data_IF_916782991613
#
_entry.id   IF_916782991613
#
_cell.length_a   1.000
_cell.length_b   1.000
_cell.length_c   1.000
_cell.angle_alpha   90.00
_cell.angle_beta   90.00
_cell.angle_gamma   90.00
#
_symmetry.space_group_name_H-M   'P 1'
#
loop_
_entity.id
_entity.type
_entity.pdbx_description
1 polymer ?
#
# COMPACT_ATOMS: atom_id res chain seq x y z
N UNK A 1 -14.86 -10.11 -14.37
CA UNK A 1 -13.26 -10.80 -13.49
C UNK A 1 -12.65 -11.68 -14.28
N UNK A 2 -13.70 -13.40 -14.80
CA UNK A 2 -12.87 -13.99 -15.24
C UNK A 2 -12.62 -14.13 -16.67
N UNK A 3 -12.95 -12.66 -17.65
CA UNK A 3 -12.29 -12.43 -18.64
C UNK A 3 -11.27 -11.59 -18.45
N UNK A 4 -11.13 -10.30 -17.45
CA UNK A 4 -9.67 -9.77 -17.91
C UNK A 4 -8.45 -10.63 -17.11
N UNK A 5 -8.79 -11.54 -16.35
CA UNK A 5 -8.08 -12.51 -15.47
C UNK A 5 -7.46 -13.19 -16.59
N UNK A 6 -8.48 -13.62 -17.32
CA UNK A 6 -8.02 -14.70 -18.98
C UNK A 6 -7.26 -14.07 -19.81
N UNK A 7 -7.05 -12.47 -20.24
CA UNK A 7 -6.64 -11.77 -20.89
C UNK A 7 -5.41 -11.49 -20.52
N UNK A 8 -4.86 -10.94 -18.94
CA UNK A 8 -4.07 -10.99 -18.59
C UNK A 8 -2.79 -12.04 -18.04
N UNK A 9 -3.38 -13.53 -17.84
CA UNK A 9 -3.20 -14.78 -17.90
C UNK A 9 -2.87 -15.16 -19.53
N UNK A 10 -3.31 -14.85 -20.66
CA UNK A 10 -3.00 -14.94 -21.61
C UNK A 10 -1.68 -13.85 -22.32
N UNK A 11 -1.58 -12.36 -22.16
CA UNK A 11 -0.93 -11.75 -21.89
C UNK A 11 0.64 -11.87 -21.12
N UNK A 12 0.29 -12.46 -19.95
CA UNK A 12 1.38 -12.99 -19.68
C UNK A 12 2.14 -14.06 -19.99
N UNK A 13 1.52 -14.67 -20.97
CA UNK A 13 1.99 -16.12 -21.50
C UNK A 13 2.51 -16.09 -22.50
N UNK A 14 2.28 -15.01 -23.41
CA UNK A 14 2.50 -14.75 -24.69
C UNK A 14 4.19 -14.26 -24.63
N UNK A 15 4.23 -13.18 -23.38
CA UNK A 15 5.32 -12.96 -23.01
C UNK A 15 6.44 -13.81 -22.95
N UNK A 16 6.06 -14.62 -21.84
CA UNK A 16 6.74 -15.58 -21.02
C UNK A 16 7.27 -16.53 -22.68
N UNK A 17 6.22 -17.10 -23.14
CA UNK A 17 6.81 -17.97 -24.26
C UNK A 17 7.50 -16.67 -25.65
N UNK A 18 7.40 -15.41 -25.72
CA UNK A 18 8.24 -14.65 -26.47
C UNK A 18 9.46 -14.38 -25.81
N UNK A 19 9.75 -14.80 -25.00
CA UNK A 19 11.00 -14.82 -23.98
C UNK A 19 12.02 -15.87 -24.09
N UNK A 20 11.05 -17.32 -24.08
CA UNK A 20 11.78 -18.75 -24.70
C UNK A 20 12.31 -18.93 -25.77
N UNK A 21 10.54 -18.68 -26.94
CA UNK A 21 10.67 -18.83 -27.99
C UNK A 21 11.62 -17.60 -29.34
N UNK A 22 11.68 -16.58 -28.96
CA UNK A 22 12.26 -15.52 -29.45
C UNK A 22 13.12 -14.41 -28.75
N UNK A 23 14.13 -14.95 -27.97
CA UNK A 23 14.21 -14.16 -26.91
C UNK A 23 14.79 -12.91 -27.47
N UNK A 24 15.68 -12.39 -28.61
CA UNK A 24 15.73 -11.37 -29.07
C UNK A 24 15.07 -10.12 -29.74
N UNK A 25 13.67 -10.88 -30.06
CA UNK A 25 12.86 -9.96 -30.72
C UNK A 25 11.92 -9.10 -29.34
N UNK A 26 12.12 -10.14 -27.97
CA UNK A 26 11.42 -9.43 -26.88
C UNK A 26 12.26 -8.93 -25.82
N UNK A 27 13.43 -9.80 -25.48
CA UNK A 27 13.92 -8.91 -24.98
C UNK A 27 14.79 -7.58 -25.56
N UNK A 28 15.46 -7.73 -26.50
CA UNK A 28 16.38 -6.94 -27.54
C UNK A 28 15.60 -5.70 -28.08
N UNK A 29 14.34 -6.17 -28.27
CA UNK A 29 13.85 -5.26 -29.25
C UNK A 29 12.86 -4.46 -28.78
N UNK A 30 12.57 -4.69 -27.62
CA UNK A 30 11.37 -4.35 -26.29
C UNK A 30 11.25 -4.27 -24.80
N UNK A 31 11.47 -5.11 -24.46
CA UNK A 31 11.85 -5.54 -22.88
C UNK A 31 12.75 -4.27 -22.37
N UNK A 32 14.08 -4.56 -23.42
CA UNK A 32 15.11 -3.62 -23.27
C UNK A 32 15.11 -2.39 -23.18
N UNK A 33 14.71 -2.29 -24.63
CA UNK A 33 14.28 -0.04 -24.67
C UNK A 33 13.30 0.47 -23.91
N UNK A 34 12.13 -0.51 -23.91
CA UNK A 34 11.32 0.52 -23.19
C UNK A 34 10.79 0.00 -21.48
N UNK A 35 11.66 -1.26 -21.04
CA UNK A 35 11.33 -0.97 -19.54
C UNK A 35 12.66 -1.37 -18.92
N UNK A 36 13.56 -1.69 -19.58
CA UNK A 36 14.93 -2.22 -18.64
C UNK A 36 15.90 -0.92 -18.67
N UNK A 37 16.25 -0.34 -20.24
CA UNK A 37 16.98 0.33 -20.34
C UNK A 37 16.53 1.90 -19.51
N UNK A 38 15.47 2.69 -19.65
CA UNK A 38 15.08 3.68 -18.64
C UNK A 38 15.26 3.49 -17.07
N UNK A 39 14.98 2.39 -16.99
CA UNK A 39 15.31 1.74 -15.25
C UNK A 39 16.46 1.94 -15.18
N UNK A 40 17.87 1.61 -15.82
CA UNK A 40 19.22 1.53 -15.58
C UNK A 40 19.50 2.94 -16.10
N UNK A 41 19.13 3.76 -16.99
CA UNK A 41 19.57 4.95 -17.30
C UNK A 41 19.21 5.73 -15.76
N UNK A 42 17.94 5.73 -15.41
CA UNK A 42 17.13 6.26 -13.87
C UNK A 42 18.51 6.27 -12.76
N UNK A 43 18.65 4.79 -12.88
CA UNK A 43 19.55 4.37 -11.54
C UNK A 43 21.00 5.13 -11.67
N UNK A 44 21.45 5.35 -13.08
CA UNK A 44 23.06 6.55 -13.07
C UNK A 44 23.01 7.47 -12.68
N UNK A 45 24.14 7.79 -12.87
CA UNK A 45 24.88 9.05 -12.10
C UNK A 45 23.77 10.99 -12.98
N UNK A 46 23.32 10.30 -13.76
CA UNK A 46 22.25 11.74 -13.93
C UNK A 46 20.72 11.83 -13.72
N UNK A 47 19.81 11.08 -12.78
CA UNK A 47 19.21 11.10 -11.77
C UNK A 47 17.48 11.73 -12.92
N UNK A 48 17.43 11.73 -14.11
CA UNK A 48 16.73 12.16 -15.15
C UNK A 48 16.70 11.09 -16.35
N UNK A 49 15.77 10.06 -16.39
CA UNK A 49 15.61 8.82 -17.41
C UNK A 49 15.04 9.95 -17.56
N UNK A 50 14.74 10.47 -19.35
CA UNK A 50 14.18 11.10 -20.52
C UNK A 50 13.08 9.97 -20.80
N UNK A 51 11.63 9.70 -19.75
CA UNK A 51 10.94 9.53 -20.07
C UNK A 51 9.90 8.85 -21.13
N UNK A 52 10.13 7.90 -22.12
CA UNK A 52 8.96 8.25 -23.34
C UNK A 52 7.43 8.36 -22.92
N UNK A 53 7.03 9.42 -23.60
CA UNK A 53 5.27 8.99 -23.41
C UNK A 53 4.87 6.94 -23.80
N UNK A 54 5.13 6.36 -24.18
CA UNK A 54 5.43 4.48 -24.26
C UNK A 54 5.81 4.18 -22.92
N UNK A 55 6.93 4.54 -22.64
CA UNK A 55 7.45 3.77 -21.48
C UNK A 55 6.46 4.20 -20.22
N UNK A 56 5.85 5.43 -19.97
CA UNK A 56 5.13 6.02 -19.33
C UNK A 56 3.57 4.87 -19.13
N UNK A 57 3.27 5.30 -20.12
CA UNK A 57 2.19 4.26 -20.70
C UNK A 57 2.04 3.05 -20.22
N UNK A 58 3.41 1.85 -20.43
CA UNK A 58 3.26 1.00 -20.10
C UNK A 58 3.46 0.90 -18.86
N UNK A 59 4.33 1.60 -17.82
CA UNK A 59 4.63 1.69 -16.26
C UNK A 59 3.07 1.59 -15.87
N UNK A 60 2.16 2.73 -16.30
CA UNK A 60 0.70 3.18 -15.48
C UNK A 60 0.02 2.28 -16.20
N UNK A 61 0.09 1.62 -17.04
CA UNK A 61 -1.01 -0.12 -17.25
C UNK A 61 -0.55 -0.96 -16.62
N UNK A 62 0.88 -1.04 -16.48
CA UNK A 62 1.16 -1.97 -15.28
C UNK A 62 1.00 -2.41 -14.01
N UNK A 63 1.31 -1.02 -13.38
CA UNK A 63 0.72 -0.59 -12.48
C UNK A 63 -0.59 -0.99 -11.65
N UNK A 64 -1.82 -0.25 -12.90
CA UNK A 64 -3.48 -0.43 -13.04
C UNK A 64 -3.72 -1.73 -13.01
N UNK A 65 -3.42 -2.34 -13.91
CA UNK A 65 -3.27 -3.49 -14.09
C UNK A 65 -3.11 -4.91 -12.82
N UNK A 66 -1.92 -4.43 -12.23
CA UNK A 66 -1.61 -5.38 -11.26
C UNK A 66 -2.40 -4.79 -10.08
N UNK A 67 -2.88 -3.64 -9.36
CA UNK A 67 -4.39 -3.16 -8.69
C UNK A 67 -4.98 -4.19 -8.93
N UNK A 68 -5.73 -4.30 -10.40
CA UNK A 68 -6.94 -4.86 -10.80
C UNK A 68 -6.50 -6.67 -10.18
N UNK A 69 -5.50 -6.85 -10.63
CA UNK A 69 -5.64 -8.93 -10.68
C UNK A 69 -5.51 -8.74 -8.93
N UNK A 70 -4.30 -7.71 -8.28
CA UNK A 70 -4.99 -7.85 -6.75
C UNK A 70 -5.98 -8.03 -6.32
N UNK A 71 -6.63 -7.13 -6.57
CA UNK A 71 -7.94 -7.14 -6.15
C UNK A 71 -8.96 -7.67 -6.59
N UNK A 72 -8.58 -8.71 -7.73
CA UNK A 72 -10.03 -9.62 -7.76
C UNK A 72 -9.33 -10.86 -6.93
N UNK A 73 -8.13 -11.07 -7.03
CA UNK A 73 -7.40 -12.14 -6.16
C UNK A 73 -8.03 -11.98 -4.86
N UNK A 74 -8.18 -11.13 -4.28
CA UNK A 74 -9.05 -10.51 -2.58
C UNK A 74 -9.85 -11.11 -2.70
N UNK A 75 -10.90 -9.91 -3.86
CA UNK A 75 -12.60 -11.16 -3.66
C UNK A 75 -12.47 -12.56 -3.90
N UNK A 76 -11.85 -13.18 -4.77
CA UNK A 76 -11.78 -14.51 -4.84
C UNK A 76 -11.17 -15.41 -3.88
N UNK A 77 -10.88 -15.10 -3.42
CA UNK A 77 -9.80 -15.84 -1.70
C UNK A 77 -10.69 -15.59 -0.62
N UNK A 78 -12.19 -14.63 -0.94
CA UNK A 78 -12.41 -14.04 0.39
C UNK A 78 -11.82 -13.93 1.78
N UNK A 79 -10.42 -13.15 1.80
CA UNK A 79 -9.67 -12.68 2.37
C UNK A 79 -10.20 -11.87 3.41
N UNK A 80 -10.22 -12.09 4.67
CA UNK A 80 -11.43 -11.32 5.14
C UNK A 80 -10.60 -9.73 5.30
N UNK A 81 -11.09 -8.77 5.15
CA UNK A 81 -10.67 -7.51 5.05
C UNK A 81 -11.51 -6.73 6.29
N UNK A 82 -10.86 -6.48 7.51
CA UNK A 82 -11.17 -5.36 8.60
C UNK A 82 -11.21 -3.92 8.22
N UNK A 83 -12.20 -2.88 8.50
CA UNK A 83 -11.96 -1.74 8.31
C UNK A 83 -10.46 -1.46 8.99
N UNK A 84 -9.87 -1.50 9.62
CA UNK A 84 -8.48 -1.51 9.56
C UNK A 84 -7.20 -1.54 8.94
N UNK A 85 -7.51 -2.54 7.98
CA UNK A 85 -6.85 -2.74 6.80
C UNK A 85 -6.42 -1.26 6.02
N UNK A 86 -7.49 -0.31 5.90
CA UNK A 86 -7.24 0.69 5.43
C UNK A 86 -5.66 1.37 5.97
N UNK A 87 -5.64 1.30 7.09
CA UNK A 87 -4.81 1.85 8.10
C UNK A 87 -3.29 1.32 7.07
N UNK A 88 -3.42 0.13 7.49
CA UNK A 88 -2.25 -0.31 6.81
C UNK A 88 -2.02 -0.43 5.15
N UNK A 89 -2.99 -0.05 5.04
CA UNK A 89 -2.60 0.08 3.31
C UNK A 89 -2.08 1.63 2.80
N UNK A 90 -2.66 2.31 3.81
CA UNK A 90 -1.61 3.58 3.91
C UNK A 90 -0.48 4.03 4.32
N UNK A 91 -0.13 3.27 5.35
CA UNK A 91 1.12 3.31 5.97
C UNK A 91 1.83 2.95 4.56
N UNK A 92 1.82 1.91 3.93
CA UNK A 92 2.27 0.99 2.85
C UNK A 92 2.60 2.26 1.73
N UNK A 93 1.57 2.71 1.52
CA UNK A 93 1.23 4.16 0.51
C UNK A 93 2.41 5.05 1.01
N UNK A 94 2.67 5.38 2.07
CA UNK A 94 3.29 6.48 2.94
C UNK A 94 5.05 5.92 3.04
N UNK A 95 5.50 4.79 2.81
CA UNK A 95 6.28 3.83 2.63
C UNK A 95 7.22 4.02 1.92
N UNK A 96 6.69 3.86 0.68
CA UNK A 96 7.48 4.15 -0.73
C UNK A 96 7.77 4.90 -0.69
N UNK A 97 7.21 6.36 -0.97
CA UNK A 97 7.96 7.62 -0.65
C UNK A 97 9.14 8.13 0.28
N UNK A 98 9.56 7.65 1.65
CA UNK A 98 9.93 7.21 2.66
C UNK A 98 11.46 6.50 2.20
N UNK A 99 11.49 5.85 1.20
CA UNK A 99 12.58 4.80 0.60
C UNK A 99 12.96 5.32 -0.21
N UNK A 100 12.06 6.22 -1.25
CA UNK A 100 12.89 6.75 -2.63
C UNK A 100 13.53 8.17 -2.67
N UNK A 101 13.25 8.64 -1.06
CA UNK A 101 13.78 9.65 -0.90
C UNK A 101 15.41 9.43 -0.54
N UNK A 102 15.54 8.44 0.52
CA UNK A 102 16.84 7.32 0.17
C UNK A 102 17.36 7.33 -0.79
N UNK A 103 16.55 6.62 -2.00
CA UNK A 103 17.50 6.48 -3.28
C UNK A 103 17.90 8.22 -4.18
N UNK A 104 16.67 8.83 -3.55
CA UNK A 104 16.93 10.54 -4.65
C UNK A 104 18.69 11.18 -3.96
N UNK A 105 18.59 10.53 -2.89
CA UNK A 105 20.02 10.78 -1.91
C UNK A 105 21.27 10.58 -2.33
N UNK A 106 21.21 9.21 -2.49
CA UNK A 106 21.90 8.37 -3.17
C UNK A 106 22.67 7.02 -2.64
N UNK A 107 22.14 6.69 -1.27
CA UNK A 107 21.85 6.06 -0.03
C UNK A 107 22.29 4.38 -0.81
N UNK A 108 22.07 4.14 -1.60
CA UNK A 108 21.58 2.80 -2.24
C UNK A 108 23.16 2.81 -3.71
N UNK A 109 23.78 1.75 -3.21
CA UNK A 109 24.77 1.63 -4.00
C UNK A 109 24.87 0.55 -5.63
N UNK A 110 25.27 0.39 -6.34
CA UNK A 110 24.99 0.36 -7.92
C UNK A 110 24.22 -0.96 -7.76
N UNK A 111 23.03 -1.22 -8.35
CA UNK A 111 22.50 -2.42 -8.20
C UNK A 111 21.20 -2.91 -7.78
N UNK A 112 21.53 -1.89 -6.43
CA UNK A 112 20.29 -1.75 -5.11
C UNK A 112 19.31 -0.73 -5.70
N UNK A 113 19.78 0.50 -5.80
CA UNK A 113 19.61 1.61 -6.45
C UNK A 113 18.49 1.03 -7.55
N UNK A 114 18.16 0.55 -8.61
CA UNK A 114 17.35 -0.15 -9.51
C UNK A 114 15.96 -0.49 -8.39
N UNK A 115 16.28 -1.38 -7.36
CA UNK A 115 15.04 -1.65 -6.69
C UNK A 115 14.42 -0.62 -6.34
N UNK A 116 15.11 0.53 -6.14
CA UNK A 116 14.37 1.73 -5.22
C UNK A 116 13.49 2.64 -6.06
N UNK A 117 13.98 2.76 -7.85
CA UNK A 117 13.41 3.12 -9.09
C UNK A 117 11.62 2.95 -9.14
N UNK A 118 11.24 3.89 -9.64
CA UNK A 118 9.84 3.66 -10.38
C UNK A 118 9.82 2.78 -11.40
N UNK A 119 9.07 1.95 -11.86
CA UNK A 119 8.00 1.28 -10.85
C UNK A 119 8.28 -0.05 -10.10
N UNK A 120 9.69 -0.74 -9.67
CA UNK A 120 9.99 -1.65 -8.98
C UNK A 120 10.26 -1.60 -7.81
N UNK A 121 10.01 -0.23 -7.03
CA UNK A 121 9.87 0.36 -5.46
C UNK A 121 8.70 -0.73 -5.15
N UNK A 122 7.30 -0.41 -5.87
CA UNK A 122 6.04 -0.64 -5.80
C UNK A 122 5.96 -2.33 -5.86
N UNK A 123 6.65 -3.07 -6.84
CA UNK A 123 6.39 -4.24 -6.96
C UNK A 123 7.35 -4.82 -5.97
N UNK A 124 8.57 -4.95 -5.44
CA UNK A 124 8.99 -5.44 -4.28
C UNK A 124 8.29 -5.10 -3.29
N UNK A 125 7.80 -3.89 -2.97
CA UNK A 125 7.38 -3.82 -1.79
C UNK A 125 6.02 -4.32 -1.36
N UNK A 126 5.29 -4.32 -2.11
CA UNK A 126 3.85 -5.25 -2.88
C UNK A 126 4.01 -6.66 -2.17
N UNK A 127 5.60 -7.14 -2.51
CA UNK A 127 6.09 -8.68 -2.15
C UNK A 127 6.04 -8.74 -0.69
N UNK A 128 6.78 -8.04 0.10
CA UNK A 128 7.11 -7.23 1.23
C UNK A 128 5.44 -7.20 2.00
N UNK A 129 4.21 -6.49 1.53
CA UNK A 129 3.14 -6.49 1.80
C UNK A 129 2.57 -7.85 1.68
N UNK A 130 2.77 -8.33 1.14
CA UNK A 130 1.94 -9.72 0.87
C UNK A 130 2.62 -11.08 2.07
N UNK A 131 3.90 -10.88 1.94
CA UNK A 131 4.57 -11.80 3.32
C UNK A 131 3.59 -11.10 4.18
N UNK A 132 3.66 -9.73 4.68
CA UNK A 132 3.56 -9.20 6.10
C UNK A 132 1.81 -9.93 6.22
N UNK A 133 1.04 -9.99 5.63
CA UNK A 133 -0.54 -10.23 5.41
C UNK A 133 0.00 -11.68 5.35
N UNK A 134 0.47 -12.74 4.77
CA UNK A 134 0.78 -14.19 5.28
C UNK A 134 1.22 -14.44 6.42
N UNK A 135 2.26 -13.49 7.13
CA UNK A 135 2.47 -13.81 8.42
C UNK A 135 1.58 -13.89 9.63
N UNK A 136 0.59 -12.59 9.80
CA UNK A 136 -0.19 -12.75 10.14
C UNK A 136 -1.45 -13.58 10.01
N UNK A 137 -1.57 -14.55 8.88
CA UNK A 137 -2.39 -14.63 8.50
C UNK A 137 -2.48 -16.04 9.20
N UNK A 138 -0.76 -16.82 9.45
CA UNK A 138 0.12 -18.00 9.81
C UNK A 138 -0.43 -17.67 11.37
N UNK A 139 -0.13 -16.52 11.80
CA UNK A 139 0.34 -16.68 13.29
C UNK A 139 -0.84 -16.33 13.69
N UNK A 140 -1.98 -16.28 13.10
CA UNK A 140 -3.34 -15.61 13.99
C UNK A 140 -3.72 -16.11 15.34
N UNK A 141 -3.07 -17.35 16.03
CA UNK A 141 -3.59 -17.48 16.99
C UNK A 141 -2.42 -17.18 17.86
N UNK A 142 -0.80 -16.63 18.00
CA UNK A 142 0.08 -16.83 18.75
C UNK A 142 0.40 -15.43 18.23
N UNK A 143 0.78 -14.22 19.28
CA UNK A 143 1.05 -12.81 18.93
C UNK A 143 2.30 -12.93 18.83
N UNK A 144 2.84 -13.97 20.23
CA UNK A 144 4.88 -13.68 20.26
C UNK A 144 5.77 -14.28 18.78
N UNK A 145 4.91 -15.80 18.78
CA UNK A 145 5.23 -16.00 17.33
C UNK A 145 5.14 -15.29 15.63
N UNK A 146 4.15 -14.61 15.97
CA UNK A 146 3.86 -13.30 15.01
C UNK A 146 4.61 -12.23 15.35
N UNK A 147 5.13 -11.64 16.35
CA UNK A 147 6.29 -10.71 16.69
C UNK A 147 7.31 -11.40 16.14
N UNK A 148 7.61 -12.10 16.89
CA UNK A 148 9.11 -12.37 16.26
C UNK A 148 9.67 -12.78 15.15
N UNK A 149 8.27 -13.64 13.95
CA UNK A 149 8.44 -13.79 12.48
C UNK A 149 8.52 -12.20 11.86
N UNK A 150 7.75 -11.18 12.17
CA UNK A 150 7.83 -9.78 11.95
C UNK A 150 9.01 -9.21 11.86
N UNK A 151 9.92 -9.53 13.23
CA UNK A 151 11.11 -8.60 13.23
C UNK A 151 12.54 -9.68 12.67
N UNK A 152 11.95 -11.08 12.43
CA UNK A 152 12.83 -12.01 11.96
C UNK A 152 12.48 -11.52 10.09
N UNK A 153 11.45 -10.59 9.42
CA UNK A 153 11.33 -10.17 8.68
C UNK A 153 12.26 -8.99 8.20
N UNK A 154 11.46 -7.94 9.35
CA UNK A 154 12.13 -6.21 8.81
C UNK A 154 13.91 -6.55 9.54
N UNK A 155 14.53 -7.53 10.25
CA UNK A 155 15.81 -7.99 10.04
C UNK A 155 16.50 -8.27 8.59
N UNK A 156 15.89 -9.39 7.89
CA UNK A 156 16.27 -9.37 6.72
C UNK A 156 16.08 -8.57 5.61
N UNK A 157 14.74 -7.61 5.67
CA UNK A 157 14.62 -6.03 4.93
C UNK A 157 16.17 -5.50 4.96
N UNK A 158 16.14 -4.78 6.43
CA UNK A 158 17.16 -4.55 6.67
C UNK A 158 18.33 -4.61 6.47
N UNK A 159 18.58 -5.98 6.55
CA UNK A 159 20.25 -6.44 6.43
C UNK A 159 20.35 -7.28 4.86
N UNK A 160 19.38 -7.23 3.99
CA UNK A 160 19.83 -7.45 2.42
C UNK A 160 19.44 -5.69 1.87
N UNK A 161 19.25 -4.88 2.16
CA UNK A 161 18.71 -3.86 1.39
C UNK A 161 19.35 -2.39 1.88
N UNK A 162 19.53 -2.37 3.55
CA UNK A 162 19.52 -0.79 4.03
C UNK A 162 20.96 -0.87 4.57
N UNK A 163 21.36 -2.43 4.96
CA UNK A 163 22.80 -2.47 5.81
C UNK A 163 23.95 -2.44 5.24
N UNK A 164 24.12 -2.95 4.08
CA UNK A 164 25.06 -3.66 3.11
C UNK A 164 25.68 -1.93 2.67
N UNK A 165 24.54 -0.93 2.44
CA UNK A 165 24.43 0.60 1.94
C UNK A 165 25.36 1.72 2.97
N UNK A 166 25.17 0.97 4.11
CA UNK A 166 25.17 2.11 4.98
C UNK A 166 26.99 2.22 4.97
N UNK A 167 27.42 1.17 4.55
CA UNK A 167 29.33 1.44 4.58
C UNK A 167 29.83 2.13 2.99
N UNK A 168 29.14 2.46 2.38
CA UNK A 168 28.96 3.27 0.86
C UNK A 168 29.65 4.61 1.43
N UNK A 169 28.95 5.18 2.51
CA UNK A 169 29.29 6.78 2.78
C UNK A 169 29.71 6.98 4.03
N UNK A 170 30.64 7.80 3.97
CA UNK A 170 31.44 8.13 5.32
C UNK A 170 30.57 8.56 6.32
N UNK A 171 29.85 8.18 6.67
CA UNK A 171 28.49 9.02 8.23
C UNK A 171 29.00 8.16 9.24
N UNK A 172 28.35 9.04 9.99
CA UNK A 172 27.72 8.73 11.47
C UNK A 172 26.70 7.52 11.36
N UNK A 173 26.66 6.52 12.36
CA UNK A 173 26.02 5.16 12.32
C UNK A 173 25.07 5.52 13.51
N UNK A 174 25.26 6.78 13.99
CA UNK A 174 24.20 6.94 15.04
C UNK A 174 22.65 7.23 14.67
N UNK A 175 22.25 7.42 14.00
CA UNK A 175 20.67 7.37 13.85
C UNK A 175 20.38 6.39 12.91
N UNK A 176 21.14 5.62 11.83
CA UNK A 176 21.08 4.40 11.67
C UNK A 176 20.86 3.36 12.12
N UNK A 177 21.84 3.19 13.61
CA UNK A 177 21.14 2.22 14.36
C UNK A 177 20.50 2.66 15.37
N UNK A 178 20.13 3.80 15.66
CA UNK A 178 18.49 4.40 16.32
C UNK A 178 17.34 4.48 15.44
N UNK A 179 17.45 4.73 14.36
CA UNK A 179 16.16 4.32 13.65
C UNK A 179 15.86 2.69 13.52
N UNK A 180 17.10 2.20 13.40
CA UNK A 180 16.63 0.30 13.10
C UNK A 180 16.01 -0.17 14.40
N UNK A 181 16.40 0.06 15.20
CA UNK A 181 15.89 0.17 16.78
C UNK A 181 15.31 0.67 17.23
N UNK A 182 14.49 1.67 16.50
CA UNK A 182 13.06 2.46 16.93
C UNK A 182 12.36 1.67 16.10
N UNK A 183 12.50 1.48 14.74
CA UNK A 183 11.63 0.58 14.14
C UNK A 183 10.92 -0.97 14.53
N UNK A 184 12.32 -1.19 14.89
CA UNK A 184 11.80 -2.52 15.67
C UNK A 184 11.22 -2.64 16.95
N UNK A 185 11.17 -1.58 17.95
CA UNK A 185 9.92 -1.16 18.90
C UNK A 185 9.20 -0.54 18.33
N UNK A 186 8.63 -0.42 17.34
CA UNK A 186 7.36 0.15 16.81
C UNK A 186 6.62 -0.80 16.44
N UNK A 187 7.45 -1.88 15.77
CA UNK A 187 6.84 -3.39 15.20
C UNK A 187 6.08 -3.81 17.00
N UNK A 188 7.16 -3.67 17.60
CA UNK A 188 6.65 -4.32 19.50
C UNK A 188 5.11 -3.81 19.53
N UNK A 189 5.68 -2.76 19.68
CA UNK A 189 4.52 -1.63 20.47
C UNK A 189 2.89 -1.73 19.27
N UNK A 190 3.15 -1.80 18.25
CA UNK A 190 1.82 -1.72 17.68
C UNK A 190 1.17 -3.37 17.56
N UNK A 191 2.29 -4.37 17.92
CA UNK A 191 1.18 -5.54 17.99
C UNK A 191 0.72 -5.50 19.52
N UNK A 192 1.73 -5.25 20.06
CA UNK A 192 1.06 -5.00 21.50
C UNK A 192 0.01 -3.81 22.02
N UNK A 193 -0.63 -3.06 20.81
CA UNK A 193 -1.25 -2.32 20.96
C UNK A 193 -2.66 -2.50 20.26
N UNK A 194 -2.49 -3.24 19.15
CA UNK A 194 -3.82 -3.92 18.30
C UNK A 194 -4.45 -4.82 18.51
N UNK A 195 -4.48 -5.08 19.63
CA UNK A 195 -4.97 -6.80 20.08
C UNK A 195 -6.20 -6.93 19.69
N UNK A 196 -7.00 -5.88 19.35
CA UNK A 196 -8.48 -5.85 19.10
C UNK A 196 -8.48 -6.23 17.58
N UNK A 197 -7.27 -5.80 16.87
CA UNK A 197 -7.40 -5.82 15.42
C UNK A 197 -7.62 -7.17 14.60
N UNK A 198 -7.96 -7.21 13.50
CA UNK A 198 -7.51 -8.10 12.59
C UNK A 198 -5.98 -8.82 12.48
N UNK A 199 -5.78 -9.76 12.30
CA UNK A 199 -4.74 -10.52 12.72
C UNK A 199 -3.38 -9.95 11.15
N UNK A 200 -3.99 -10.41 10.41
CA UNK A 200 -3.21 -9.63 9.11
C UNK A 200 -3.78 -7.97 8.65
N UNK A 201 -4.42 -7.00 8.88
CA UNK A 201 -3.82 -5.90 8.89
C UNK A 201 -3.02 -5.20 10.37
N UNK A 202 -3.40 -6.02 11.80
CA UNK A 202 -1.97 -5.79 12.32
C UNK A 202 -0.94 -6.24 11.93
N UNK A 203 -0.57 -7.17 11.19
CA UNK A 203 1.02 -7.27 10.90
C UNK A 203 1.08 -6.58 9.86
N UNK A 204 0.44 -6.07 8.81
CA UNK A 204 0.42 -5.31 7.90
C UNK A 204 1.28 -4.11 8.54
N UNK A 205 0.46 -3.29 8.98
CA UNK A 205 0.51 -1.83 9.62
C UNK A 205 1.93 -1.81 10.69
N UNK A 206 2.25 -3.04 11.01
CA UNK A 206 3.45 -3.25 12.30
C UNK A 206 4.40 -3.05 11.44
N UNK A 207 4.62 -3.31 10.02
CA UNK A 207 6.00 -4.02 9.32
C UNK A 207 5.87 -3.15 8.79
N UNK A 208 5.08 -2.15 8.15
CA UNK A 208 4.99 -0.94 7.60
C UNK A 208 5.72 0.28 8.04
N UNK A 209 5.23 0.20 9.50
CA UNK A 209 5.31 1.57 10.19
C UNK A 209 7.02 1.50 11.57
N UNK A 210 7.04 -0.02 11.26
CA UNK A 210 8.34 -0.11 11.48
C UNK A 210 9.35 0.16 10.70
N UNK A 211 8.96 0.25 9.37
CA UNK A 211 10.09 0.11 8.24
C UNK A 211 9.93 1.97 7.49
N UNK A 212 8.88 2.77 8.06
CA UNK A 212 8.81 3.86 7.81
C UNK A 212 9.54 4.89 8.98
N UNK A 213 9.75 3.87 10.43
CA UNK A 213 10.35 4.45 11.37
C UNK A 213 12.19 4.65 10.81
N UNK A 214 12.44 3.26 10.47
CA UNK A 214 13.71 3.26 10.39
C UNK A 214 14.31 4.01 9.05
N UNK A 215 13.45 4.19 7.90
CA UNK A 215 13.64 5.40 6.96
C UNK A 215 13.42 6.20 7.35
N UNK A 216 12.79 7.15 8.55
CA UNK A 216 13.23 8.30 9.19
C UNK A 216 13.87 8.47 10.13
N UNK A 217 14.85 7.25 10.50
CA UNK A 217 16.18 7.43 11.20
C UNK A 217 17.63 8.13 9.82
N UNK A 218 17.24 6.97 9.17
CA UNK A 218 18.15 7.59 7.96
C UNK A 218 17.62 8.89 7.45
N UNK A 219 17.12 9.60 7.03
CA UNK A 219 16.38 10.85 7.08
C UNK A 219 17.34 11.60 7.47
N UNK A 220 17.11 11.02 9.16
CA UNK A 220 17.97 11.98 10.26
C UNK A 220 19.57 12.01 10.30
N UNK A 221 19.83 10.67 9.89
CA UNK A 221 21.08 10.75 9.39
C UNK A 221 21.66 11.35 8.02
N UNK A 222 20.98 11.61 6.89
CA UNK A 222 21.11 12.59 6.02
C UNK A 222 21.37 13.52 6.40
N UNK A 223 20.51 14.46 7.04
CA UNK A 223 20.18 15.31 7.60
C UNK A 223 21.43 16.03 8.47
N UNK A 224 21.88 14.64 9.18
CA UNK A 224 23.09 15.47 10.69
C UNK A 224 24.28 15.24 9.40
N UNK A 225 24.92 14.11 8.91
CA UNK A 225 26.09 14.07 8.02
C UNK A 225 25.60 14.21 6.64
N UNK A 226 25.07 14.85 5.84
CA UNK A 226 25.07 14.92 4.54
C UNK A 226 26.41 14.38 3.43
N UNK A 227 26.17 13.62 2.87
CA UNK A 227 27.08 13.01 1.87
C UNK A 227 27.10 13.13 0.29
N UNK A 228 28.01 13.46 -0.45
CA UNK A 228 28.27 13.98 -2.06
C UNK A 228 27.34 13.27 -2.76
N UNK A 229 26.41 13.74 -3.55
CA UNK A 229 25.97 13.04 -4.32
C UNK A 229 26.57 12.89 -5.55
N UNK A 230 25.98 11.47 -6.41
CA UNK A 230 26.98 11.00 -7.75
C UNK A 230 26.90 12.10 -8.42
N UNK A 231 26.18 13.54 -8.28
CA UNK A 231 25.82 14.40 -9.19
C UNK A 231 26.83 15.40 -9.12
N UNK A 232 27.95 15.46 -7.83
CA UNK A 232 29.21 16.45 -7.73
C UNK A 232 28.21 16.99 -6.39
N UNK A 233 27.02 17.15 -6.27
CA UNK A 233 26.12 18.03 -5.13
C UNK A 233 26.29 17.98 -4.31
N UNK A 234 26.43 18.55 -2.97
CA UNK A 234 25.65 18.37 -1.18
C UNK A 234 24.27 18.62 -1.71
N UNK A 235 23.79 17.53 -0.97
CA UNK A 235 22.22 17.67 -0.40
C UNK A 235 21.89 18.93 0.34
N UNK A 236 22.61 19.49 0.50
CA UNK A 236 22.27 20.72 1.26
C UNK A 236 22.28 21.54 0.15
N UNK A 237 21.96 21.77 -0.92
CA UNK A 237 21.78 23.07 -1.96
C UNK A 237 20.52 22.61 -2.83
N UNK A 238 19.95 21.26 -2.06
CA UNK A 238 18.46 20.97 -2.44
C UNK A 238 17.93 21.14 -1.31
N UNK A 239 16.41 21.92 -0.95
CA UNK A 239 15.89 21.71 0.15
C UNK A 239 15.13 19.61 0.21
N UNK A 240 15.65 19.10 1.10
CA UNK A 240 14.97 17.95 1.41
C UNK A 240 13.86 17.98 1.84
N UNK A 241 13.63 19.39 2.69
CA UNK A 241 12.25 19.92 2.73
C UNK A 241 10.87 20.12 1.65
N UNK A 242 11.68 20.39 0.24
CA UNK A 242 10.37 20.67 -0.64
C UNK A 242 9.70 19.47 -1.21
N UNK A 243 10.18 18.73 -1.58
CA UNK A 243 10.06 17.32 -1.64
C UNK A 243 8.97 16.88 -0.76
N UNK A 244 9.21 16.72 0.44
CA UNK A 244 8.24 16.07 1.74
C UNK A 244 7.02 16.94 1.83
N UNK A 245 7.06 18.46 1.81
CA UNK A 245 6.46 19.18 1.84
C UNK A 245 4.90 18.63 0.54
N UNK A 246 5.80 18.85 -0.69
CA UNK A 246 4.89 18.81 -1.66
C UNK A 246 3.94 17.65 -1.84
N UNK A 247 5.22 16.36 -1.45
CA UNK A 247 4.54 15.03 -1.63
C UNK A 247 3.75 14.51 -0.16
N UNK A 248 3.56 15.02 0.76
CA UNK A 248 2.74 14.59 1.72
C UNK A 248 1.84 15.63 1.91
N UNK A 249 2.23 17.23 1.89
CA UNK A 249 1.31 18.30 2.57
C UNK A 249 -0.09 18.39 1.41
N UNK A 250 0.49 18.39 0.31
CA UNK A 250 -0.48 18.82 -0.84
C UNK A 250 -1.54 17.31 -0.58
N UNK A 251 -1.15 16.21 -1.08
CA UNK A 251 -2.08 15.08 -1.03
C UNK A 251 -2.84 14.88 0.62
N UNK A 252 -2.67 16.00 1.62
CA UNK A 252 -3.01 15.72 2.95
C UNK A 252 -4.10 16.94 2.79
N UNK A 253 -3.59 18.23 2.27
CA UNK A 253 -4.55 19.08 1.94
C UNK A 253 -5.82 18.73 0.80
N UNK A 254 -5.63 18.10 -0.05
CA UNK A 254 -5.90 17.62 -1.10
C UNK A 254 -7.80 16.17 -0.42
N UNK A 255 -7.24 15.48 0.21
CA UNK A 255 -7.55 14.11 0.99
C UNK A 255 -8.64 15.02 2.04
N UNK A 256 -8.15 16.14 2.64
CA UNK A 256 -9.02 16.88 3.73
C UNK A 256 -10.11 17.73 3.14
N UNK A 257 -9.61 18.33 2.01
CA UNK A 257 -10.75 19.57 1.34
C UNK A 257 -11.95 18.13 0.78
N UNK A 258 -11.54 16.85 0.35
CA UNK A 258 -12.32 15.87 -0.02
C UNK A 258 -12.93 15.50 1.16
N UNK A 259 -12.44 15.41 2.31
CA UNK A 259 -13.26 14.85 3.35
C UNK A 259 -14.34 15.92 3.70
N UNK A 260 -13.53 17.34 4.00
CA UNK A 260 -14.30 18.16 4.46
C UNK A 260 -16.22 18.38 3.57
N UNK A 261 -15.74 18.09 1.96
CA UNK A 261 -16.87 18.16 1.19
C UNK A 261 -18.22 17.02 1.67
N UNK A 262 -17.64 15.96 1.87
CA UNK A 262 -18.41 14.87 2.46
C UNK A 262 -18.89 14.74 4.12
N UNK A 263 -18.55 15.58 4.54
CA UNK A 263 -18.67 15.10 5.90
C UNK A 263 -20.32 15.82 6.40
N UNK A 264 -20.71 16.74 6.07
CA UNK A 264 -22.14 17.22 6.43
C UNK A 264 -23.15 16.26 5.18
N UNK A 265 -22.94 15.52 4.28
CA UNK A 265 -23.68 14.59 3.72
C UNK A 265 -24.01 13.13 4.46
N UNK A 266 -22.62 12.91 4.83
CA UNK A 266 -22.75 11.73 5.84
C UNK A 266 -23.42 12.05 7.14
N UNK A 267 -23.08 13.09 7.72
CA UNK A 267 -23.82 13.06 9.10
C UNK A 267 -25.70 13.02 8.95
N UNK A 268 -25.82 13.95 7.39
CA UNK A 268 -27.37 13.68 7.41
C UNK A 268 -28.01 12.29 6.84
N UNK A 269 -26.91 11.88 6.29
CA UNK A 269 -27.58 10.69 5.92
C UNK A 269 -27.38 9.33 6.93
N UNK A 270 -26.43 9.44 7.96
CA UNK A 270 -26.52 8.62 9.22
C UNK A 270 -27.67 9.43 10.08
N UNK A 271 -28.07 10.46 9.80
CA UNK A 271 -29.46 10.83 10.99
C UNK A 271 -30.99 10.19 9.72
N UNK A 272 -30.36 9.92 9.22
CA UNK A 272 -31.88 9.12 8.33
C UNK A 272 -31.67 7.75 8.73
N UNK A 273 -30.73 7.26 9.22
CA UNK A 273 -30.88 5.67 9.89
C UNK A 273 -30.15 4.62 8.16
N UNK A 274 -29.69 5.69 7.30
CA UNK A 274 -29.35 4.64 6.77
C UNK A 274 -27.47 4.76 6.29
N UNK A 275 -26.97 3.71 5.70
CA UNK A 275 -25.48 3.84 5.60
C UNK A 275 -24.96 4.33 4.24
N UNK A 276 -23.77 4.44 3.70
CA UNK A 276 -23.43 5.11 2.33
C UNK A 276 -23.22 3.97 1.32
N UNK A 277 -24.11 3.56 0.53
CA UNK A 277 -23.69 2.83 -0.57
C UNK A 277 -24.85 1.16 -0.14
N UNK A 278 -25.35 0.85 0.83
CA UNK A 278 -26.33 0.18 1.59
C UNK A 278 -27.47 0.29 0.73
N UNK A 279 -28.39 -0.60 0.39
CA UNK A 279 -29.69 -0.69 0.10
C UNK A 279 -29.99 -0.96 1.53
N UNK A 280 -31.34 0.09 1.90
CA UNK A 280 -31.91 -0.18 3.42
C UNK A 280 -32.43 -1.62 3.13
N UNK A 281 -32.52 -2.30 4.79
CA UNK A 281 -32.68 -3.67 5.12
C UNK A 281 -34.24 -3.94 4.55
N UNK A 282 -34.17 -4.61 4.07
CA UNK A 282 -35.49 -5.40 3.47
C UNK A 282 -35.97 -5.31 2.03
N UNK A 283 -35.04 -4.42 1.27
CA UNK A 283 -35.37 -4.65 -0.24
C UNK A 283 -33.95 -5.39 -1.06
N UNK A 284 -34.29 -5.69 -1.60
CA UNK A 284 -33.29 -6.32 -3.04
C UNK A 284 -33.04 -5.15 -3.98
N UNK A 285 -31.55 -5.93 -4.66
CA UNK A 285 -30.91 -4.89 -5.61
C UNK A 285 -32.22 -4.49 -6.85
N UNK A 286 -33.08 -5.78 -7.41
CA UNK A 286 -34.00 -5.67 -8.16
C UNK A 286 -35.35 -4.93 -8.00
N UNK A 287 -35.79 -4.86 -6.83
CA UNK A 287 -36.44 -3.52 -5.96
C UNK A 287 -36.47 -2.57 -6.14
N UNK A 288 -35.29 -2.11 -5.72
CA UNK A 288 -34.40 -1.40 -5.60
C UNK A 288 -34.32 -0.31 -6.82
N UNK A 289 -33.86 -0.95 -7.78
CA UNK A 289 -33.67 -0.43 -9.60
C UNK A 289 -35.21 -0.06 -10.34
N UNK A 290 -35.78 -0.79 -9.25
CA UNK A 290 -37.33 -0.92 -10.32
C UNK A 290 -37.94 0.24 -10.46
N UNK A 291 -37.49 1.51 -9.45
CA UNK A 291 -38.55 2.83 -8.66
C UNK A 291 -37.54 3.96 -9.27
N UNK A 292 -37.61 4.89 -9.54
CA UNK A 292 -37.00 6.03 -9.56
C UNK A 292 -37.00 6.68 -7.90
N UNK A 293 -35.64 6.25 -7.54
CA UNK A 293 -35.77 6.94 -6.00
C UNK A 293 -34.66 7.81 -5.91
N UNK A 294 -34.38 8.77 -7.03
CA UNK A 294 -33.60 10.21 -6.90
C UNK A 294 -33.90 10.57 -5.82
N UNK A 295 -34.82 10.91 -5.11
CA UNK A 295 -35.06 11.80 -4.54
C UNK A 295 -35.09 10.86 -2.73
N UNK A 296 -34.66 9.62 -2.88
CA UNK A 296 -34.36 9.24 -1.33
C UNK A 296 -32.96 9.65 -1.01
N UNK A 297 -32.79 9.54 0.11
CA UNK A 297 -31.72 9.73 1.18
C UNK A 297 -30.19 9.32 0.63
N UNK A 298 -30.46 8.42 0.43
CA UNK A 298 -29.07 7.09 0.08
C UNK A 298 -28.45 7.56 -1.43
N UNK A 299 -30.12 8.19 -2.30
CA UNK A 299 -29.62 8.26 -4.05
C UNK A 299 -29.01 9.87 -3.49
N UNK A 300 -29.66 10.50 -3.02
CA UNK A 300 -28.73 11.96 -2.63
C UNK A 300 -27.90 12.39 -2.34
N UNK A 301 -27.47 11.38 -1.09
CA UNK A 301 -26.55 12.00 0.34
C UNK A 301 -24.89 10.62 -0.53
N UNK A 302 -25.43 9.65 -0.82
CA UNK A 302 -24.31 8.95 -0.89
C UNK A 302 -23.21 9.21 -2.13
N UNK A 303 -23.35 10.20 -3.21
CA UNK A 303 -22.17 10.44 -3.72
C UNK A 303 -21.14 11.60 -3.46
N UNK A 304 -21.57 12.22 -2.88
CA UNK A 304 -20.75 13.08 -1.58
C UNK A 304 -20.59 12.34 -0.08
N UNK A 305 -21.33 11.67 0.57
CA UNK A 305 -21.20 11.02 1.33
C UNK A 305 -19.75 9.49 1.52
N UNK A 306 -19.78 9.45 0.23
CA UNK A 306 -18.56 8.07 -0.05
C UNK A 306 -17.45 8.83 0.12
N UNK A 307 -17.57 10.46 0.04
CA UNK A 307 -15.77 11.27 0.24
C UNK A 307 -15.36 10.51 1.41
N UNK A 308 -16.30 10.60 2.30
CA UNK A 308 -15.76 11.00 3.96
C UNK A 308 -15.63 9.35 4.11
N UNK A 309 -16.28 8.38 4.02
CA UNK A 309 -15.90 7.12 4.26
C UNK A 309 -14.41 6.36 3.43
N UNK A 310 -13.26 5.85 4.21
CA UNK A 310 -12.52 4.87 3.37
C UNK A 310 -12.95 4.01 2.76
N UNK A 311 -13.07 3.97 1.33
CA UNK A 311 -13.61 3.18 0.47
C UNK A 311 -14.39 1.89 0.83
N UNK A 312 -15.85 1.62 1.50
CA UNK A 312 -16.52 0.92 1.30
C UNK A 312 -16.94 0.10 -0.16
N UNK A 313 -16.69 0.28 -1.26
CA UNK A 313 -17.28 -0.36 -2.08
C UNK A 313 -17.33 -1.55 -1.76
N UNK A 314 -18.81 -1.46 -0.66
CA UNK A 314 -19.79 -2.50 -0.66
C UNK A 314 -20.68 -2.44 -1.87
N UNK A 315 -20.51 -2.56 -3.39
CA UNK A 315 -21.10 -2.61 -4.61
C UNK A 315 -20.88 -4.39 -4.83
N UNK A 316 -21.93 -4.80 -4.42
CA UNK A 316 -22.62 -6.54 -4.40
C UNK A 316 -22.47 -6.15 -5.53
N UNK A 317 -21.53 -6.81 -6.78
CA UNK A 317 -21.98 -7.30 -7.92
C UNK A 317 -22.24 -9.33 -7.49
N UNK A 318 -23.67 -9.66 -7.42
CA UNK A 318 -23.57 -11.02 -7.54
C UNK A 318 -24.81 -11.55 -6.23
N UNK A 319 -25.96 -11.33 -6.35
CA UNK A 319 -26.95 -12.54 -5.61
C UNK A 319 -26.71 -13.24 -3.76
N UNK A 320 -25.51 -12.68 -3.86
CA UNK A 320 -25.47 -13.40 -2.26
C UNK A 320 -25.19 -12.46 -1.54
N UNK A 321 -25.85 -11.71 -0.68
CA UNK A 321 -26.40 -10.99 0.54
C UNK A 321 -26.65 -11.69 1.25
N UNK A 322 -25.96 -12.44 2.15
CA UNK A 322 -25.84 -12.84 3.83
C UNK A 322 -24.76 -12.38 4.22
N UNK A 323 -24.77 -10.78 4.85
CA UNK A 323 -24.24 -10.69 6.31
C UNK A 323 -24.58 -9.82 7.25
N UNK A 324 -25.12 -10.90 8.06
CA UNK A 324 -25.62 -10.12 9.62
C UNK A 324 -24.46 -9.36 10.31
N UNK A 325 -24.52 -8.35 10.69
CA UNK A 325 -23.93 -7.52 11.94
C UNK A 325 -22.67 -8.36 12.69
N UNK A 326 -21.54 -8.20 12.36
CA UNK A 326 -20.82 -9.06 12.95
C UNK A 326 -20.48 -8.23 14.81
N UNK A 327 -21.55 -7.09 14.75
CA UNK A 327 -21.08 -6.26 16.06
C UNK A 327 -22.37 -6.92 16.71
N UNK A 328 -23.22 -7.42 16.49
CA UNK A 328 -24.37 -7.76 17.29
C UNK A 328 -24.20 -9.03 18.00
N UNK A 329 -23.43 -9.98 17.13
CA UNK A 329 -23.09 -11.81 17.69
C UNK A 329 -22.65 -11.51 18.95
N UNK A 330 -21.65 -10.58 19.87
CA UNK A 330 -21.25 -10.98 20.94
C UNK A 330 -21.80 -10.02 21.97
N UNK A 331 -23.17 -9.55 21.60
CA UNK A 331 -24.27 -9.04 22.65
C UNK A 331 -25.29 -10.23 22.91
N UNK A 332 -25.63 -10.83 22.30
CA UNK A 332 -26.83 -12.04 22.09
C UNK A 332 -25.75 -13.08 22.95
N UNK A 333 -24.83 -13.76 23.22
CA UNK A 333 -24.67 -15.02 24.15
C UNK A 333 -24.59 -14.82 25.28
N UNK A 334 -24.66 -14.00 25.60
CA UNK A 334 -24.57 -13.60 27.44
C UNK A 334 -25.98 -13.58 28.18
N UNK A 335 -26.98 -13.31 27.29
CA UNK A 335 -28.29 -13.02 27.82
C UNK A 335 -29.42 -14.60 27.89
N UNK A 336 -29.24 -15.95 27.38
CA UNK A 336 -29.29 -16.97 27.45
C UNK A 336 -28.96 -18.09 28.32
N UNK A 337 -28.91 -17.93 29.48
CA UNK A 337 -28.88 -18.85 30.85
C UNK A 337 -29.28 -18.45 32.25
N UNK A 338 -30.71 -17.79 32.59
CA UNK A 338 -30.87 -17.15 34.09
C UNK A 338 -32.75 -17.38 33.74
N UNK A 339 -33.09 -18.43 33.74
CA UNK A 339 -34.07 -18.89 33.86
C UNK A 339 -33.94 -20.35 34.34
N UNK A 340 -34.07 -20.42 36.06
CA UNK A 340 -34.53 -21.59 36.64
C UNK A 340 -34.91 -21.47 37.87
#
# INVERSE_FOLDING_TARGET
ESILIGIIGTVLFIVIAGLIFAPNLFWDDFIKIYIWDPIVKDAGSSGDAGYSGVNTAVYILGMVSAVIVLQAFFRKWRIPTDDHMVWALISWVVLAPVLRVMEDADYFGEGVDVLFISPLIHLHLAGWLILSAAIGHINRKNELSMLATLLVAYLMFTSLLVLPNASLHDTGDGWILGGTIAGAVVIAVIILNTWNWGAISRSMIAFASGLIVMGLGHWAQLAATPWVQESGMMPKDHDIVIPLLVVVVLPLIITYMVWKKGEEDLRHLRLTGNEVGVIPDGLTLDEWESEDRSAHPVEMLSPRGILTTPARIDCSWRNDCRFGSWTERHRSINSGSLSG
#
